data_IF_538872961963
#
_entry.id   IF_538872961963
#
_cell.length_a   1.000
_cell.length_b   1.000
_cell.length_c   1.000
_cell.angle_alpha   90.00
_cell.angle_beta   90.00
_cell.angle_gamma   90.00
#
_symmetry.space_group_name_H-M   'P 1'
#
loop_
_entity.id
_entity.type
_entity.pdbx_description
1 polymer ?
#
# COMPACT_ATOMS: atom_id res chain seq x y z
N UNK A 1 -0.82 -28.84 -13.59
CA UNK A 1 -0.34 -27.44 -13.08
C UNK A 1 0.70 -27.33 -12.50
N UNK A 2 1.69 -26.30 -12.45
CA UNK A 2 2.66 -26.33 -11.72
C UNK A 2 1.96 -25.77 -10.41
N UNK A 3 2.77 -26.05 -9.36
CA UNK A 3 1.76 -25.00 -7.50
C UNK A 3 2.88 -23.97 -7.55
N UNK A 4 3.83 -23.62 -8.32
CA UNK A 4 4.99 -22.46 -8.40
C UNK A 4 4.45 -21.83 -9.86
N UNK A 5 4.26 -20.30 -9.43
CA UNK A 5 4.20 -19.21 -10.48
C UNK A 5 5.48 -19.33 -11.41
N UNK A 6 6.62 -19.57 -11.23
CA UNK A 6 7.69 -19.77 -11.72
C UNK A 6 9.16 -20.43 -10.60
N UNK A 7 10.24 -20.69 -11.32
CA UNK A 7 11.00 -21.43 -10.53
C UNK A 7 11.86 -20.78 -9.70
N UNK A 8 11.78 -19.06 -9.12
CA UNK A 8 12.21 -18.50 -8.49
C UNK A 8 11.66 -18.13 -7.30
N UNK A 9 10.76 -18.82 -7.03
CA UNK A 9 9.38 -19.19 -5.66
C UNK A 9 10.22 -20.37 -4.90
N UNK A 10 11.17 -21.46 -5.32
CA UNK A 10 11.54 -22.30 -5.02
C UNK A 10 13.04 -22.77 -5.18
N UNK A 11 13.92 -21.33 -5.15
CA UNK A 11 15.96 -21.30 -5.57
C UNK A 11 15.67 -21.42 -3.91
N UNK A 12 17.06 -21.71 -3.70
CA UNK A 12 17.63 -21.72 -2.42
C UNK A 12 17.56 -20.60 -1.55
N UNK A 13 17.63 -20.18 -0.75
CA UNK A 13 17.69 -18.83 0.21
C UNK A 13 19.03 -17.91 -0.42
N UNK A 14 20.10 -18.43 -0.27
CA UNK A 14 21.32 -18.54 -0.33
C UNK A 14 21.75 -17.89 -1.99
N UNK A 15 21.17 -19.22 -3.18
CA UNK A 15 20.95 -18.66 -4.08
C UNK A 15 20.03 -17.22 -4.81
N UNK A 16 18.97 -17.34 -3.96
CA UNK A 16 17.98 -16.39 -4.58
C UNK A 16 18.67 -14.85 -3.72
N UNK A 17 19.65 -15.17 -2.74
CA UNK A 17 20.34 -13.69 -2.26
C UNK A 17 21.42 -13.11 -2.90
N UNK A 18 22.33 -14.48 -3.67
CA UNK A 18 23.19 -13.84 -4.29
C UNK A 18 23.21 -13.51 -5.99
N UNK A 19 21.68 -14.04 -6.39
CA UNK A 19 21.14 -12.94 -7.69
C UNK A 19 21.01 -12.20 -7.15
N UNK A 20 19.97 -11.78 -6.73
CA UNK A 20 19.68 -10.39 -5.72
C UNK A 20 20.86 -9.30 -5.92
N UNK A 21 21.93 -9.95 -4.93
CA UNK A 21 22.96 -9.08 -4.35
C UNK A 21 24.30 -8.82 -5.74
N UNK A 22 24.18 -9.92 -6.85
CA UNK A 22 24.81 -9.74 -8.13
C UNK A 22 24.41 -8.48 -9.26
N UNK A 23 22.77 -8.50 -9.21
CA UNK A 23 22.39 -7.69 -9.86
C UNK A 23 22.43 -6.30 -9.61
N UNK A 24 21.88 -5.91 -7.89
CA UNK A 24 21.94 -4.62 -7.04
C UNK A 24 23.01 -3.42 -7.76
N UNK A 25 24.46 -3.69 -8.07
CA UNK A 25 25.43 -2.78 -8.02
C UNK A 25 24.64 -2.35 -9.82
N UNK A 26 24.10 -3.19 -10.85
CA UNK A 26 23.64 -2.89 -12.11
C UNK A 26 22.29 -2.07 -12.09
N UNK A 27 21.60 -2.22 -11.03
CA UNK A 27 20.22 -1.81 -10.68
C UNK A 27 20.56 -0.25 -10.75
N UNK A 28 21.58 0.15 -9.27
CA UNK A 28 21.85 0.99 -8.60
C UNK A 28 22.31 2.24 -9.33
N UNK A 29 23.22 1.59 -10.82
CA UNK A 29 23.87 2.42 -11.91
C UNK A 29 23.01 3.12 -12.73
N UNK A 30 21.89 1.99 -12.84
CA UNK A 30 20.43 1.92 -14.19
C UNK A 30 19.84 3.26 -13.75
N UNK A 31 19.12 3.25 -12.26
CA UNK A 31 18.67 4.15 -11.46
C UNK A 31 19.40 5.67 -11.31
N UNK A 32 20.21 5.48 -10.72
CA UNK A 32 21.06 6.58 -11.11
C UNK A 32 21.01 7.62 -12.39
N UNK A 33 21.31 6.58 -13.26
CA UNK A 33 21.72 6.97 -14.79
C UNK A 33 19.71 7.53 -15.08
N UNK A 34 18.81 6.80 -14.86
CA UNK A 34 17.80 7.63 -15.74
C UNK A 34 16.98 8.17 -14.52
N UNK A 35 16.67 8.63 -12.74
CA UNK A 35 16.34 9.14 -11.88
C UNK A 35 17.08 9.77 -11.30
N UNK A 36 17.33 11.40 -11.81
CA UNK A 36 17.65 12.21 -11.39
C UNK A 36 17.58 12.61 -9.84
N UNK A 37 16.59 12.22 -8.96
CA UNK A 37 16.23 12.36 -7.84
C UNK A 37 16.75 11.01 -7.00
N UNK A 38 16.76 10.24 -7.80
CA UNK A 38 17.59 8.67 -7.30
C UNK A 38 19.17 9.16 -7.23
N UNK A 39 19.94 9.45 -8.13
CA UNK A 39 21.21 10.05 -8.47
C UNK A 39 21.49 10.87 -7.26
N UNK A 40 20.56 11.78 -6.53
CA UNK A 40 20.89 12.66 -5.59
C UNK A 40 20.62 12.11 -4.30
N UNK A 41 19.58 11.35 -3.80
CA UNK A 41 19.77 10.11 -2.86
C UNK A 41 20.81 9.05 -2.43
N UNK A 42 21.53 8.77 -3.85
CA UNK A 42 22.65 8.00 -3.66
C UNK A 42 23.84 8.54 -3.54
N UNK A 43 23.67 9.75 -4.19
CA UNK A 43 25.39 10.80 -3.70
C UNK A 43 26.52 10.32 -3.88
N UNK A 44 27.40 10.26 -3.03
CA UNK A 44 29.05 9.98 -3.60
C UNK A 44 29.34 7.95 -3.46
N UNK A 45 27.98 7.65 -3.34
CA UNK A 45 28.36 6.18 -2.80
C UNK A 45 28.81 5.75 -3.91
N UNK A 46 29.53 4.82 -4.17
CA UNK A 46 30.43 4.00 -5.30
C UNK A 46 29.66 2.48 -5.37
N UNK A 47 28.23 2.64 -6.20
CA UNK A 47 27.99 2.06 -6.92
C UNK A 47 28.00 0.72 -7.10
N UNK A 48 29.12 0.84 -8.22
CA UNK A 48 29.88 -1.04 -8.51
C UNK A 48 30.25 -1.59 -6.89
N UNK A 49 30.40 -1.12 -5.96
CA UNK A 49 30.90 -1.59 -4.58
C UNK A 49 29.75 -2.37 -3.83
N UNK A 50 28.39 -1.73 -4.13
CA UNK A 50 27.30 -1.98 -3.52
C UNK A 50 26.87 -3.52 -3.66
N UNK A 51 27.20 -4.51 -3.02
CA UNK A 51 27.33 -6.08 -3.37
C UNK A 51 26.49 -6.53 -1.91
N UNK A 52 25.92 -6.17 -0.65
CA UNK A 52 25.75 -6.76 -0.04
C UNK A 52 24.41 -5.79 0.69
N UNK A 53 24.06 -6.62 1.53
CA UNK A 53 23.02 -5.81 2.60
C UNK A 53 23.73 -4.25 3.49
N UNK A 54 25.07 -4.93 3.84
CA UNK A 54 25.46 -3.99 4.62
C UNK A 54 26.39 -2.76 3.55
N UNK A 55 26.44 -2.94 2.78
CA UNK A 55 26.96 -1.95 1.77
C UNK A 55 25.62 -0.90 1.44
N UNK A 56 24.51 -1.90 1.60
CA UNK A 56 23.51 -1.09 1.40
C UNK A 56 22.81 0.03 2.04
N UNK A 57 23.72 -0.07 3.41
CA UNK A 57 23.12 0.54 4.38
C UNK A 57 24.10 2.49 4.27
N UNK A 58 24.77 2.15 3.56
CA UNK A 58 25.25 3.97 3.33
C UNK A 58 24.46 4.42 2.23
N UNK A 59 23.10 3.90 2.34
CA UNK A 59 22.62 4.81 1.21
C UNK A 59 21.26 5.21 2.30
N UNK A 60 20.61 6.60 2.40
CA UNK A 60 19.70 6.76 3.47
C UNK A 60 18.56 6.43 3.08
N UNK A 61 17.81 6.09 4.06
CA UNK A 61 16.68 5.75 3.63
C UNK A 61 15.63 6.76 3.51
N UNK A 62 14.72 6.57 2.23
CA UNK A 62 14.26 7.87 1.86
C UNK A 62 12.72 7.68 1.69
N UNK A 63 11.68 8.50 2.33
CA UNK A 63 10.36 8.81 2.82
C UNK A 63 9.18 8.54 1.86
N UNK A 64 8.27 8.43 1.77
CA UNK A 64 7.08 9.10 0.86
C UNK A 64 6.39 10.47 1.04
N UNK A 65 7.06 11.03 2.52
CA UNK A 65 6.92 13.02 2.64
C UNK A 65 7.87 13.58 1.75
N UNK A 66 9.00 13.02 1.50
CA UNK A 66 10.15 13.51 0.71
C UNK A 66 9.82 13.26 -0.95
N UNK A 67 8.99 12.45 -1.34
CA UNK A 67 8.99 12.11 -2.77
C UNK A 67 8.18 12.86 -2.84
N UNK A 68 6.73 13.14 -1.92
CA UNK A 68 5.58 14.13 -1.97
C UNK A 68 6.19 15.52 -2.47
N UNK A 69 7.26 15.87 -1.54
CA UNK A 69 8.15 17.35 -1.51
C UNK A 69 8.74 17.47 -3.01
N UNK A 70 9.57 16.76 -3.24
CA UNK A 70 9.99 16.84 -4.45
C UNK A 70 9.59 16.75 -5.61
N UNK A 71 8.54 16.17 -5.75
CA UNK A 71 7.27 16.03 -6.68
C UNK A 71 6.54 17.64 -7.16
N UNK A 72 6.65 17.81 -5.94
CA UNK A 72 5.99 18.95 -5.92
C UNK A 72 6.61 20.43 -5.88
N UNK A 73 7.74 20.50 -5.62
CA UNK A 73 8.93 21.06 -6.21
C UNK A 73 9.67 20.96 -7.72
N UNK A 74 9.60 19.98 -8.14
CA UNK A 74 9.93 20.35 -9.69
C UNK A 74 8.78 20.44 -10.66
N UNK A 75 7.45 20.30 -10.06
CA UNK A 75 6.44 20.64 -10.70
C UNK A 75 6.15 22.42 -10.85
N UNK A 76 6.21 22.78 -9.67
CA UNK A 76 6.77 24.53 -9.39
C UNK A 76 7.73 24.58 -10.21
N UNK A 77 8.57 24.28 -10.15
CA UNK A 77 10.09 24.74 -10.80
C UNK A 77 9.51 24.96 -12.70
N UNK A 78 9.24 23.67 -12.50
CA UNK A 78 8.70 23.29 -14.52
C UNK A 78 7.57 24.39 -14.88
N UNK A 79 6.45 24.58 -13.80
CA UNK A 79 5.55 25.70 -14.22
C UNK A 79 6.40 26.99 -14.32
N UNK A 80 6.87 27.66 -13.91
CA UNK A 80 7.62 28.89 -13.92
C UNK A 80 8.92 29.13 -14.80
N UNK A 81 9.17 28.13 -15.62
CA UNK A 81 9.79 28.58 -16.88
C UNK A 81 10.53 27.28 -17.77
N UNK A 82 10.42 26.17 -17.67
CA UNK A 82 10.70 24.96 -17.93
C UNK A 82 10.57 24.80 -19.67
N UNK A 83 10.78 24.30 -20.78
CA UNK A 83 10.64 23.24 -21.88
C UNK A 83 9.10 22.29 -21.21
N UNK A 84 8.19 22.21 -22.22
CA UNK A 84 7.28 20.97 -22.27
C UNK A 84 7.94 19.53 -22.08
N UNK A 85 8.95 19.29 -22.28
CA UNK A 85 9.72 18.24 -22.61
C UNK A 85 10.26 17.70 -21.03
N UNK A 86 10.68 18.76 -20.37
CA UNK A 86 10.75 18.71 -19.06
C UNK A 86 9.57 18.67 -18.08
N UNK A 87 8.76 19.10 -18.11
CA UNK A 87 7.85 18.80 -17.69
C UNK A 87 7.11 17.27 -17.45
N UNK A 88 7.13 16.60 -18.81
CA UNK A 88 6.71 15.24 -18.65
C UNK A 88 7.53 14.62 -17.41
N UNK A 89 9.05 15.22 -17.80
CA UNK A 89 9.77 13.93 -16.94
C UNK A 89 9.52 14.54 -14.97
N UNK A 90 9.69 15.82 -15.15
CA UNK A 90 9.34 16.97 -13.66
C UNK A 90 8.30 15.83 -13.09
N UNK A 91 6.81 15.78 -13.67
CA UNK A 91 5.67 15.13 -13.03
C UNK A 91 5.81 14.18 -11.79
N UNK A 92 7.26 13.54 -12.22
CA UNK A 92 7.47 12.35 -11.14
C UNK A 92 8.47 13.00 -10.19
N UNK A 93 8.97 14.04 -10.61
CA UNK A 93 9.98 14.65 -9.30
C UNK A 93 11.35 14.38 -9.72
N UNK A 94 11.71 13.59 -10.57
CA UNK A 94 12.86 13.20 -11.00
C UNK A 94 13.06 11.43 -10.43
N UNK A 95 11.87 10.80 -9.61
CA UNK A 95 11.97 9.62 -9.56
C UNK A 95 11.74 8.67 -10.53
N UNK A 96 11.32 8.73 -11.50
CA UNK A 96 10.84 8.16 -12.73
C UNK A 96 11.84 8.26 -13.88
N UNK A 97 12.28 7.07 -14.28
CA UNK A 97 13.66 6.64 -15.41
C UNK A 97 12.65 6.72 -17.25
N UNK A 98 11.26 6.79 -16.56
CA UNK A 98 10.36 7.52 -18.04
C UNK A 98 9.61 8.20 -17.77
N UNK A 99 8.90 9.23 -18.89
CA UNK A 99 8.71 10.46 -18.63
C UNK A 99 7.15 9.61 -19.21
N UNK A 100 6.09 10.44 -19.10
CA UNK A 100 4.89 10.09 -19.21
C UNK A 100 4.23 9.91 -20.15
N UNK A 101 5.16 10.17 -21.62
CA UNK A 101 4.93 9.67 -23.12
C UNK A 101 5.14 7.99 -23.39
N UNK A 102 6.14 7.45 -22.08
CA UNK A 102 6.53 6.48 -22.44
C UNK A 102 5.64 5.22 -21.36
N UNK A 103 5.12 5.54 -20.36
CA UNK A 103 3.75 5.35 -19.59
C UNK A 103 2.50 4.78 -19.86
N UNK A 104 2.57 3.83 -19.67
CA UNK A 104 1.12 3.18 -20.14
C UNK A 104 -0.20 4.27 -20.08
N UNK A 105 0.06 4.25 -18.12
CA UNK A 105 -1.13 5.35 -17.11
C UNK A 105 -0.30 6.05 -16.12
N UNK A 106 -0.77 6.73 -15.51
CA UNK A 106 -0.19 8.42 -14.73
C UNK A 106 -1.42 7.74 -13.86
N UNK A 107 -0.83 7.95 -12.77
CA UNK A 107 -1.81 7.43 -11.23
C UNK A 107 -1.29 8.61 -10.48
N UNK A 108 -2.61 8.53 -9.44
CA UNK A 108 -2.05 9.70 -8.54
C UNK A 108 -2.40 9.31 -6.78
N UNK A 109 -1.83 8.84 -6.22
CA UNK A 109 -2.01 8.88 -4.77
C UNK A 109 -2.25 9.98 -3.73
N UNK A 110 -3.01 9.84 -3.12
CA UNK A 110 -3.12 10.69 -1.89
C UNK A 110 -1.88 11.64 -1.97
N UNK A 111 -1.92 13.25 -1.95
CA UNK A 111 -0.63 13.92 -1.65
C UNK A 111 -1.16 15.08 -2.47
N UNK A 112 -0.94 15.23 -3.82
CA UNK A 112 -1.12 14.17 -4.99
C UNK A 112 0.32 13.53 -5.08
N UNK A 113 0.58 13.03 -5.20
CA UNK A 113 1.79 11.95 -6.05
C UNK A 113 1.58 11.24 -7.10
N UNK A 114 2.43 11.33 -8.19
CA UNK A 114 2.13 11.18 -9.28
C UNK A 114 3.43 9.85 -9.55
N UNK A 115 2.33 8.54 -9.53
CA UNK A 115 3.30 7.29 -10.75
C UNK A 115 3.05 6.66 -11.79
N UNK A 116 3.75 6.27 -12.44
CA UNK A 116 4.09 5.70 -13.66
C UNK A 116 3.92 4.41 -13.75
N UNK A 117 2.95 3.98 -14.66
CA UNK A 117 2.12 2.60 -15.09
C UNK A 117 3.16 2.16 -16.68
N UNK A 118 4.19 1.29 -16.29
CA UNK A 118 5.04 1.43 -18.09
C UNK A 118 4.02 0.77 -18.55
N UNK A 119 4.65 -0.09 -19.68
CA UNK A 119 4.07 -1.14 -20.61
C UNK A 119 4.21 -2.61 -20.50
N UNK A 120 5.24 -2.38 -19.29
CA UNK A 120 5.69 -3.96 -18.99
C UNK A 120 4.37 -4.62 -18.85
N UNK A 121 4.89 -6.21 -19.23
CA UNK A 121 3.45 -7.13 -18.20
C UNK A 121 3.93 -7.00 -16.81
N UNK A 122 2.91 -7.29 -16.44
CA UNK A 122 2.53 -7.46 -14.67
C UNK A 122 3.76 -6.15 -13.75
N UNK A 123 3.52 -5.17 -14.61
CA UNK A 123 4.61 -4.08 -13.81
C UNK A 123 4.67 -3.77 -12.41
N UNK A 124 3.11 -4.35 -11.60
CA UNK A 124 3.51 -4.28 -10.71
C UNK A 124 3.56 -5.27 -9.30
N UNK A 125 4.20 -6.32 -10.37
CA UNK A 125 4.07 -7.63 -9.81
C UNK A 125 3.31 -8.19 -9.05
N UNK A 126 1.96 -8.37 -9.22
CA UNK A 126 0.85 -9.19 -8.41
C UNK A 126 0.05 -10.61 -9.63
N UNK A 127 0.84 -10.92 -10.62
CA UNK A 127 0.37 -12.34 -11.15
C UNK A 127 1.06 -13.28 -10.42
N UNK A 128 1.93 -13.26 -10.07
CA UNK A 128 2.31 -14.28 -8.20
C UNK A 128 1.77 -14.42 -7.38
N UNK A 129 1.10 -13.28 -6.90
CA UNK A 129 0.17 -13.36 -5.95
C UNK A 129 -1.28 -13.72 -5.97
N UNK A 130 -1.79 -13.67 -7.19
CA UNK A 130 -3.30 -13.85 -7.98
C UNK A 130 -2.80 -15.77 -8.17
N UNK A 131 -1.52 -15.94 -8.49
CA UNK A 131 -1.13 -17.66 -9.18
C UNK A 131 -0.92 -18.09 -7.29
N UNK A 132 -0.96 -17.74 -6.51
CA UNK A 132 -0.68 -18.32 -5.38
C UNK A 132 -1.92 -18.53 -4.63
N UNK A 133 -2.78 -17.22 -4.80
CA UNK A 133 -4.46 -17.45 -4.42
C UNK A 133 -4.92 -18.77 -5.18
N UNK A 134 -4.36 -18.90 -6.22
CA UNK A 134 -5.27 -20.14 -7.25
C UNK A 134 -5.49 -19.72 -8.58
N UNK A 135 -5.55 -18.25 -8.73
CA UNK A 135 -5.63 -17.71 -10.39
C UNK A 135 -5.17 -18.68 -10.96
N UNK A 136 -6.01 -18.67 -12.49
CA UNK A 136 -5.31 -19.74 -13.32
C UNK A 136 -6.15 -18.89 -14.59
N UNK A 137 -4.94 -19.22 -16.10
CA UNK A 137 -5.28 -19.04 -17.30
C UNK A 137 -6.76 -19.14 -17.46
N UNK A 138 -7.89 -18.50 -18.40
CA UNK A 138 -9.09 -18.54 -19.04
C UNK A 138 -10.37 -18.64 -18.21
N UNK A 139 -9.44 -17.92 -16.87
CA UNK A 139 -10.63 -17.33 -15.36
C UNK A 139 -11.15 -16.21 -15.76
N UNK A 140 -12.36 -15.68 -15.57
CA UNK A 140 -12.97 -14.60 -14.74
C UNK A 140 -12.37 -14.21 -13.70
N UNK A 141 -11.90 -13.08 -13.93
CA UNK A 141 -11.61 -12.06 -12.15
C UNK A 141 -12.62 -10.98 -12.07
N UNK A 142 -13.21 -10.89 -11.18
CA UNK A 142 -14.22 -9.80 -10.89
C UNK A 142 -13.82 -8.68 -9.75
N UNK A 143 -12.87 -7.44 -10.94
CA UNK A 143 -12.27 -6.96 -9.91
C UNK A 143 -12.39 -5.51 -9.29
N UNK A 144 -12.86 -5.43 -7.89
CA UNK A 144 -13.46 -4.43 -7.11
C UNK A 144 -12.38 -3.21 -6.88
N UNK A 145 -11.05 -3.51 -7.05
CA UNK A 145 -10.38 -2.14 -7.14
C UNK A 145 -10.75 -0.59 -7.82
N UNK A 146 -10.36 0.06 -6.98
CA UNK A 146 -10.69 1.54 -7.96
C UNK A 146 -10.27 1.76 -9.04
N UNK A 147 -10.72 1.94 -10.44
CA UNK A 147 -10.00 2.63 -11.42
C UNK A 147 -9.67 4.19 -11.33
N UNK A 148 -9.86 4.86 -10.76
CA UNK A 148 -9.89 6.35 -10.31
C UNK A 148 -8.49 6.74 -9.78
N UNK A 149 -7.81 7.32 -10.38
CA UNK A 149 -6.91 8.41 -9.34
C UNK A 149 -5.59 7.01 -8.96
N UNK A 150 -6.01 6.20 -8.15
CA UNK A 150 -4.69 5.46 -7.47
C UNK A 150 -5.21 3.93 -8.68
N UNK A 151 -4.10 2.95 -8.75
CA UNK A 151 -3.06 2.34 -9.65
C UNK A 151 -3.69 0.81 -9.01
N UNK A 152 -4.67 0.50 -7.93
CA UNK A 152 -4.91 -0.72 -7.51
C UNK A 152 -6.01 -1.58 -8.60
N UNK A 153 -6.71 -0.37 -9.43
CA UNK A 153 -7.40 -1.17 -10.36
C UNK A 153 -6.61 -2.05 -11.55
N UNK A 154 -6.22 -1.39 -11.83
CA UNK A 154 -4.94 -1.57 -13.02
C UNK A 154 -3.80 -2.63 -12.30
N UNK A 155 -3.27 -2.71 -11.13
CA UNK A 155 -2.56 -3.45 -10.51
C UNK A 155 -3.21 -4.75 -10.60
N UNK A 156 -4.16 -5.52 -10.09
CA UNK A 156 -5.20 -6.42 -10.31
C UNK A 156 -5.26 -6.93 -12.16
N UNK A 157 -5.53 -5.74 -12.38
CA UNK A 157 -6.14 -5.90 -13.99
C UNK A 157 -4.77 -6.68 -14.98
N UNK A 158 -3.21 -5.72 -15.03
CA UNK A 158 -2.49 -5.92 -15.36
C UNK A 158 -1.61 -7.60 -14.83
N UNK A 159 -2.03 -7.98 -13.76
CA UNK A 159 -1.51 -9.35 -13.12
C UNK A 159 -2.49 -10.22 -13.81
N UNK A 160 -3.86 -9.90 -14.11
CA UNK A 160 -4.97 -10.68 -14.56
C UNK A 160 -4.39 -11.53 -16.02
N UNK A 161 -4.29 -10.57 -16.49
CA UNK A 161 -3.68 -10.21 -18.02
C UNK A 161 -2.15 -11.21 -17.95
N UNK A 162 -1.62 -10.88 -17.38
CA UNK A 162 -0.40 -11.71 -17.42
C UNK A 162 -0.59 -13.39 -16.70
N UNK A 163 -1.92 -13.83 -16.42
CA UNK A 163 -1.92 -14.92 -16.12
C UNK A 163 -2.79 -15.65 -17.46
N UNK A 164 -3.19 -14.77 -18.30
CA UNK A 164 -4.41 -14.89 -19.62
C UNK A 164 -5.83 -15.36 -18.96
N UNK A 165 -5.92 -14.22 -17.62
CA UNK A 165 -7.28 -14.01 -17.08
C UNK A 165 -8.05 -13.42 -17.69
N UNK A 166 -9.10 -13.13 -17.41
CA UNK A 166 -10.37 -12.37 -18.12
C UNK A 166 -10.68 -11.54 -17.08
N UNK A 167 -11.23 -10.48 -16.67
CA UNK A 167 -11.06 -9.18 -16.39
C UNK A 167 -12.52 -8.81 -16.36
N UNK A 168 -13.26 -8.57 -15.17
CA UNK A 168 -14.68 -8.01 -15.34
C UNK A 168 -14.31 -6.47 -14.43
N UNK A 169 -14.45 -4.99 -14.59
CA UNK A 169 -13.98 -4.04 -14.50
C UNK A 169 -14.72 -3.38 -13.45
N UNK A 170 -15.16 -3.94 -12.11
CA UNK A 170 -16.18 -4.20 -11.63
C UNK A 170 -16.40 -2.39 -10.53
N UNK A 171 -15.15 -1.91 -10.36
CA UNK A 171 -14.39 -1.35 -9.85
C UNK A 171 -15.46 -0.94 -8.24
N UNK A 172 -15.09 0.36 -7.31
CA UNK A 172 -16.12 0.27 -6.17
C UNK A 172 -17.07 0.94 -6.42
N UNK A 173 -18.18 0.90 -5.13
CA UNK A 173 -19.92 1.02 -5.30
C UNK A 173 -20.63 0.28 -5.80
N UNK A 174 -21.48 0.79 -6.01
CA UNK A 174 -22.66 0.44 -6.79
C UNK A 174 -23.49 -1.41 -6.52
N UNK A 175 -23.18 -1.68 -4.90
CA UNK A 175 -23.27 -2.83 -4.84
C UNK A 175 -24.50 -3.67 -5.44
N UNK A 176 -25.62 -3.13 -5.36
CA UNK A 176 -26.71 -3.63 -6.40
C UNK A 176 -26.49 -4.51 -7.66
N UNK A 177 -25.65 -3.33 -8.17
CA UNK A 177 -25.45 -3.50 -9.53
C UNK A 177 -24.14 -5.17 -9.76
N UNK A 178 -23.01 -4.46 -9.23
CA UNK A 178 -22.32 -5.85 -8.67
C UNK A 178 -22.76 -7.09 -8.40
N UNK A 179 -23.78 -7.09 -7.60
CA UNK A 179 -24.54 -8.37 -6.83
C UNK A 179 -24.85 -9.17 -8.71
N UNK A 180 -25.71 -8.12 -9.28
CA UNK A 180 -26.07 -8.69 -10.65
C UNK A 180 -25.52 -9.56 -11.85
N UNK A 181 -23.96 -8.46 -11.84
CA UNK A 181 -23.53 -8.73 -12.42
C UNK A 181 -22.48 -10.06 -12.35
N UNK A 182 -22.02 -10.00 -11.36
CA UNK A 182 -21.77 -11.48 -10.75
C UNK A 182 -22.76 -12.65 -10.44
N UNK A 183 -24.14 -12.58 -10.71
CA UNK A 183 -24.74 -13.72 -10.64
C UNK A 183 -25.00 -14.26 -12.21
N UNK A 184 -24.89 -13.03 -13.03
CA UNK A 184 -24.92 -12.97 -14.65
C UNK A 184 -23.86 -13.44 -14.85
N UNK A 185 -22.50 -13.55 -14.66
CA UNK A 185 -21.18 -13.16 -15.36
C UNK A 185 -20.82 -14.88 -14.81
N UNK A 186 -20.91 -15.33 -13.28
CA UNK A 186 -20.42 -16.15 -12.38
C UNK A 186 -18.59 -16.30 -12.45
N UNK A 187 -18.53 -14.94 -11.86
CA UNK A 187 -16.80 -14.99 -11.80
C UNK A 187 -16.30 -16.07 -11.20
N UNK A 188 -15.17 -16.76 -11.29
CA UNK A 188 -13.92 -17.73 -10.63
C UNK A 188 -13.70 -17.17 -9.24
N UNK A 189 -13.36 -15.67 -9.09
CA UNK A 189 -12.59 -15.07 -8.17
C UNK A 189 -12.76 -13.84 -7.91
N UNK A 190 -12.33 -12.80 -7.25
CA UNK A 190 -12.30 -11.53 -6.74
C UNK A 190 -11.42 -11.33 -6.76
N UNK A 191 -11.20 -9.71 -6.73
CA UNK A 191 -10.18 -8.95 -6.44
C UNK A 191 -10.55 -7.82 -5.99
N UNK A 192 -10.15 -7.41 -4.82
CA UNK A 192 -10.73 -5.89 -3.89
C UNK A 192 -10.46 -5.55 -2.60
N UNK A 193 -11.32 -5.07 -1.91
CA UNK A 193 -10.99 -4.78 -0.34
C UNK A 193 -11.71 -6.26 0.30
N UNK A 194 -11.52 -6.79 1.53
CA UNK A 194 -12.22 -7.99 2.03
C UNK A 194 -13.57 -7.73 2.74
N UNK A 195 -13.30 -6.36 3.17
CA UNK A 195 -14.84 -5.46 3.67
C UNK A 195 -16.14 -5.56 2.64
N UNK A 196 -15.50 -4.94 1.21
CA UNK A 196 -16.41 -4.34 0.25
C UNK A 196 -16.53 -6.12 -0.30
N UNK A 197 -16.12 -7.12 -0.62
CA UNK A 197 -16.66 -7.95 -1.21
C UNK A 197 -17.75 -8.95 0.38
N UNK A 198 -17.52 -8.62 1.11
CA UNK A 198 -18.54 -9.15 2.83
C UNK A 198 -19.85 -9.01 1.89
N UNK A 199 -19.67 -6.92 2.11
CA UNK A 199 -20.74 -6.06 1.86
C UNK A 199 -21.43 -6.99 0.63
N UNK A 200 -20.95 -7.08 -0.74
CA UNK A 200 -21.37 -7.41 -1.85
C UNK A 200 -22.22 -8.81 -1.28
N UNK A 201 -21.73 -9.92 -0.64
CA UNK A 201 -22.13 -11.37 -0.51
C UNK A 201 -23.32 -11.10 0.19
N UNK A 202 -23.46 -10.07 1.08
CA UNK A 202 -24.56 -9.94 2.42
C UNK A 202 -25.80 -9.04 1.39
N UNK A 203 -25.16 -8.56 0.71
CA UNK A 203 -26.17 -7.73 -0.36
C UNK A 203 -26.79 -8.84 -1.21
N UNK A 204 -26.05 -9.58 -2.10
CA UNK A 204 -26.75 -10.58 -2.54
C UNK A 204 -27.33 -11.67 -1.69
N UNK A 205 -27.23 -11.95 -0.34
CA UNK A 205 -28.39 -12.93 0.37
C UNK A 205 -29.56 -11.99 0.73
N UNK A 206 -29.04 -10.60 0.71
CA UNK A 206 -30.70 -10.33 0.90
C UNK A 206 -31.37 -10.05 -0.02
N UNK A 207 -31.06 -9.74 -1.24
CA UNK A 207 -31.78 -10.21 -2.26
C UNK A 207 -32.01 -11.34 -2.67
N UNK A 208 -31.68 -12.09 -2.49
CA UNK A 208 -31.96 -13.96 -2.60
C UNK A 208 -31.32 -14.16 -3.88
N UNK A 209 -30.08 -13.58 -4.24
CA UNK A 209 -29.40 -13.61 -5.46
C UNK A 209 -28.33 -14.73 -5.09
N UNK A 210 -28.31 -15.85 -6.05
CA UNK A 210 -26.60 -16.64 -5.81
C UNK A 210 -25.67 -16.00 -6.54
N UNK A 211 -24.72 -16.21 -5.78
CA UNK A 211 -23.01 -15.87 -6.21
C UNK A 211 -22.38 -17.43 -6.83
N UNK A 212 -22.56 -18.11 -7.51
CA UNK A 212 -22.24 -19.46 -8.47
C UNK A 212 -20.52 -19.18 -8.95
N UNK A 213 -20.14 -20.08 -8.39
CA UNK A 213 -18.83 -19.86 -9.09
C UNK A 213 -17.39 -19.03 -7.91
N UNK A 214 -17.74 -18.39 -7.49
CA UNK A 214 -17.03 -17.20 -6.44
C UNK A 214 -16.26 -18.04 -5.37
N UNK A 215 -15.33 -18.48 -5.26
CA UNK A 215 -14.40 -19.84 -4.46
C UNK A 215 -13.18 -18.97 -4.31
N UNK A 216 -13.15 -17.76 -4.80
CA UNK A 216 -11.49 -17.48 -4.63
C UNK A 216 -11.18 -15.96 -4.41
N UNK A 217 -10.50 -15.13 -3.78
CA UNK A 217 -9.92 -13.78 -4.03
C UNK A 217 -8.74 -13.15 -3.17
N UNK A 218 -7.98 -12.67 -3.84
CA UNK A 218 -7.19 -11.98 -3.62
C UNK A 218 -7.46 -10.69 -2.83
N UNK A 219 -7.35 -10.16 -1.91
CA UNK A 219 -7.38 -8.71 -0.86
C UNK A 219 -6.12 -7.69 -0.64
N UNK A 220 -6.28 -7.10 -0.70
CA UNK A 220 -5.75 -5.84 -0.07
C UNK A 220 -6.11 -4.53 0.08
N UNK A 221 -5.36 -3.52 0.93
CA UNK A 221 -5.47 -2.32 1.03
C UNK A 221 -6.26 -2.18 2.14
N UNK A 222 -6.68 -3.65 2.56
CA UNK A 222 -7.36 -3.21 4.30
C UNK A 222 -7.02 -4.49 4.98
N UNK A 223 -6.76 -4.71 6.00
CA UNK A 223 -6.64 -5.62 7.43
C UNK A 223 -7.36 -7.01 6.75
N UNK A 224 -6.69 -8.06 7.06
CA UNK A 224 -7.30 -9.26 6.70
C UNK A 224 -7.58 -10.23 7.86
N UNK A 225 -8.26 -10.01 9.05
CA UNK A 225 -7.96 -10.38 10.33
C UNK A 225 -8.72 -12.10 10.44
N UNK A 226 -8.58 -12.64 11.39
CA UNK A 226 -8.83 -14.17 11.11
C UNK A 226 -10.46 -14.06 11.51
N UNK A 227 -11.11 -13.56 12.00
CA UNK A 227 -12.55 -13.28 11.89
C UNK A 227 -13.08 -13.26 10.57
N UNK A 228 -12.54 -12.43 9.63
CA UNK A 228 -13.19 -12.21 8.05
C UNK A 228 -12.52 -13.87 7.41
N UNK A 229 -11.12 -14.15 7.36
CA UNK A 229 -11.17 -15.66 7.38
C UNK A 229 -11.93 -16.42 7.36
N UNK A 230 -12.19 -16.52 9.00
CA UNK A 230 -13.53 -17.73 8.80
C UNK A 230 -14.45 -17.53 8.19
N UNK A 231 -15.44 -15.93 8.20
CA UNK A 231 -16.70 -15.92 7.26
C UNK A 231 -16.51 -15.99 5.81
N UNK A 232 -15.43 -15.89 5.60
CA UNK A 232 -15.47 -16.38 4.08
C UNK A 232 -14.95 -17.65 3.56
N UNK A 233 -14.25 -18.61 4.60
CA UNK A 233 -14.20 -19.87 4.60
C UNK A 233 -15.35 -20.55 4.78
N UNK A 234 -16.76 -20.04 5.60
CA UNK A 234 -17.68 -20.19 5.80
C UNK A 234 -18.99 -20.05 4.85
N UNK A 235 -18.35 -19.50 4.06
CA UNK A 235 -18.83 -18.60 2.90
C UNK A 235 -18.33 -19.71 1.37
N UNK A 236 -17.67 -20.46 1.61
CA UNK A 236 -16.85 -21.29 0.21
C UNK A 236 -15.87 -20.36 -0.26
N UNK A 237 -15.25 -18.87 0.42
CA UNK A 237 -14.56 -18.29 -0.69
C UNK A 237 -13.11 -18.41 0.39
N UNK A 238 -12.39 -18.80 -0.76
CA UNK A 238 -10.51 -18.99 0.26
C UNK A 238 -10.03 -17.50 -0.75
N UNK A 239 -9.92 -16.50 0.61
CA UNK A 239 -9.60 -15.43 0.54
C UNK A 239 -7.79 -15.39 0.75
N UNK A 240 -7.10 -14.72 -0.25
CA UNK A 240 -5.73 -14.87 0.29
C UNK A 240 -5.59 -12.91 0.46
N UNK A 241 -4.35 -12.49 0.85
CA UNK A 241 -4.15 -11.20 1.04
C UNK A 241 -2.70 -10.79 0.50
N UNK A 242 -2.28 -9.80 -0.37
CA UNK A 242 -1.45 -9.32 -0.67
C UNK A 242 -1.15 -8.04 0.11
N UNK A 243 0.39 -7.33 0.63
CA UNK A 243 0.86 -6.48 0.70
C UNK A 243 1.16 -5.81 0.02
N UNK A 244 0.86 -5.04 -0.64
CA UNK A 244 1.98 -3.70 -1.46
C UNK A 244 1.28 -2.23 -1.47
N UNK A 245 2.17 -1.47 -2.62
CA UNK A 245 1.86 0.23 -2.17
C UNK A 245 1.28 0.39 -3.73
N UNK A 246 1.34 1.65 -3.94
CA UNK A 246 0.83 2.27 -4.95
C UNK A 246 2.62 3.06 -5.83
N UNK A 247 3.70 3.18 -5.02
CA UNK A 247 4.75 3.58 -5.08
C UNK A 247 5.69 2.53 -5.40
N UNK A 248 5.29 1.12 -5.02
CA UNK A 248 6.04 -0.15 -4.87
C UNK A 248 5.65 -1.34 -5.79
N UNK A 249 4.06 -1.17 -6.10
CA UNK A 249 3.80 -2.25 -6.15
C UNK A 249 3.65 -3.75 -5.02
N UNK A 250 3.40 -4.98 -5.93
CA UNK A 250 3.41 -5.88 -4.15
C UNK A 250 4.79 -6.41 -3.62
N UNK A 251 4.53 -6.15 -2.32
CA UNK A 251 5.46 -6.44 -1.75
C UNK A 251 5.73 -8.03 -1.08
N UNK A 252 4.91 -8.79 -0.65
CA UNK A 252 4.23 -9.82 -0.29
C UNK A 252 3.18 -10.14 -0.09
N UNK A 253 2.97 -11.97 -0.45
CA UNK A 253 2.04 -12.20 -1.19
C UNK A 253 1.35 -13.47 0.18
N UNK A 254 0.38 -13.84 0.67
CA UNK A 254 -0.14 -14.67 1.29
C UNK A 254 -0.07 -15.88 0.26
N UNK A 255 -0.07 -17.09 1.13
CA UNK A 255 -0.44 -18.39 0.11
C UNK A 255 -0.75 -19.19 1.22
N UNK A 256 -1.17 -20.67 0.88
CA UNK A 256 -1.96 -21.51 1.30
C UNK A 256 -1.60 -22.26 2.55
N UNK A 257 -0.28 -21.87 2.73
CA UNK A 257 0.78 -21.98 4.32
C UNK A 257 0.25 -21.34 5.19
N UNK A 258 -0.72 -19.72 5.38
CA UNK A 258 -1.34 -19.23 5.84
C UNK A 258 -0.44 -18.62 7.02
N UNK A 259 0.65 -18.72 6.74
CA UNK A 259 2.05 -18.57 7.78
C UNK A 259 2.89 -17.17 7.29
N UNK A 260 2.01 -15.82 7.37
CA UNK A 260 2.56 -14.76 6.61
C UNK A 260 2.78 -14.90 5.55
N UNK A 261 3.82 -13.17 5.06
CA UNK A 261 3.58 -13.01 3.71
C UNK A 261 4.42 -13.41 3.07
N UNK A 262 5.10 -14.16 1.44
CA UNK A 262 6.12 -14.21 0.98
C UNK A 262 6.35 -13.03 0.28
N UNK A 263 7.66 -12.69 0.17
CA UNK A 263 8.08 -11.98 -0.11
C UNK A 263 8.56 -11.76 -2.14
N UNK A 264 7.74 -10.74 -2.36
CA UNK A 264 8.39 -10.62 -3.90
C UNK A 264 9.70 -10.80 -4.43
N UNK A 265 9.77 -11.71 -5.55
CA UNK A 265 11.55 -12.44 -5.74
C UNK A 265 12.31 -10.95 -6.38
N UNK A 266 11.65 -9.45 -6.86
CA UNK A 266 12.34 -8.32 -6.91
C UNK A 266 12.53 -7.45 -6.26
N UNK A 267 12.36 -7.75 -5.26
CA UNK A 267 13.00 -6.63 -4.40
C UNK A 267 13.58 -6.94 -3.66
N UNK A 268 14.61 -6.08 -2.48
CA UNK A 268 15.32 -6.32 -1.42
C UNK A 268 14.53 -5.60 -0.21
N UNK A 269 14.27 -6.40 0.77
CA UNK A 269 13.05 -5.58 2.17
C UNK A 269 14.62 -5.65 3.23
N UNK A 270 14.11 -4.81 3.61
CA UNK A 270 15.07 -4.85 5.22
C UNK A 270 13.57 -4.36 6.42
N UNK A 271 13.93 -4.55 7.59
CA UNK A 271 13.30 -3.65 8.70
C UNK A 271 14.01 -3.21 9.56
N UNK A 272 13.70 -1.85 9.65
CA UNK A 272 14.38 -1.23 9.80
C UNK A 272 14.37 -0.54 11.66
N UNK A 273 14.84 -0.21 12.33
CA UNK A 273 13.96 0.96 13.41
C UNK A 273 13.87 2.35 13.02
N UNK A 274 12.88 2.72 13.05
CA UNK A 274 11.94 3.67 12.33
C UNK A 274 12.50 5.32 12.88
N UNK A 275 12.69 6.01 11.95
CA UNK A 275 13.42 7.06 12.15
C UNK A 275 15.13 6.77 12.06
N UNK A 276 15.98 5.91 12.37
CA UNK A 276 16.91 5.75 12.03
C UNK A 276 17.33 5.27 10.95
N UNK A 277 16.95 4.16 9.44
CA UNK A 277 17.43 3.60 8.55
C UNK A 277 18.49 2.28 9.27
N UNK A 278 18.36 1.85 10.73
CA UNK A 278 19.20 0.92 10.81
C UNK A 278 18.52 -0.03 11.28
N UNK A 279 19.03 -1.40 10.33
CA UNK A 279 18.12 -2.72 10.56
C UNK A 279 17.88 -3.33 12.28
N UNK A 280 16.93 -4.09 12.87
CA UNK A 280 16.53 -4.21 14.06
C UNK A 280 17.03 -5.69 13.54
N UNK A 281 16.73 -6.78 14.98
CA UNK A 281 17.23 -7.98 15.25
C UNK A 281 16.37 -9.05 14.89
N UNK A 282 16.36 -10.16 13.90
CA UNK A 282 15.77 -10.96 13.39
C UNK A 282 14.71 -11.20 14.50
N UNK A 283 13.26 -10.99 13.41
CA UNK A 283 12.25 -11.03 14.44
C UNK A 283 11.27 -9.81 15.47
N UNK A 284 12.12 -8.80 15.19
CA UNK A 284 11.95 -7.71 15.91
C UNK A 284 10.79 -6.47 15.10
N UNK A 285 10.09 -5.72 15.84
CA UNK A 285 9.52 -5.03 14.42
C UNK A 285 9.96 -3.74 14.57
N UNK A 286 9.89 -3.41 13.08
CA UNK A 286 10.41 -2.20 12.35
C UNK A 286 9.70 -1.92 11.01
N UNK A 287 10.38 -0.41 10.89
CA UNK A 287 9.79 0.11 9.39
C UNK A 287 10.30 -0.72 8.06
N UNK A 288 9.12 -0.82 7.63
CA UNK A 288 9.21 -2.10 5.77
C UNK A 288 10.28 -1.20 5.51
N UNK A 289 11.19 -1.37 4.39
CA UNK A 289 12.17 -0.63 3.71
C UNK A 289 12.25 -1.37 2.57
N UNK A 290 12.03 -0.76 1.56
CA UNK A 290 12.02 -1.68 0.03
C UNK A 290 13.15 -1.16 -1.43
N UNK A 291 14.12 -1.39 -1.01
CA UNK A 291 15.01 -1.50 -2.54
C UNK A 291 14.17 -1.98 -3.90
N UNK A 292 13.44 -1.42 -4.86
CA UNK A 292 12.83 -1.93 -5.83
C UNK A 292 13.50 -2.49 -7.28
N UNK A 293 13.55 -3.58 -8.00
CA UNK A 293 14.04 -3.66 -8.89
C UNK A 293 13.19 -3.23 -10.52
N UNK A 294 12.76 -2.77 -10.41
CA UNK A 294 11.89 -2.15 -11.33
C UNK A 294 12.40 -0.79 -11.86
N UNK A 295 13.06 -1.26 -12.70
CA UNK A 295 13.75 0.23 -13.87
C UNK A 295 13.09 0.91 -14.22
N UNK A 296 11.85 1.22 -14.39
CA UNK A 296 11.37 2.42 -15.20
C UNK A 296 10.75 3.01 -13.76
N UNK A 297 10.73 2.51 -12.52
CA UNK A 297 10.38 3.53 -11.24
C UNK A 297 11.23 3.04 -10.33
N UNK A 298 12.44 3.38 -9.67
CA UNK A 298 13.82 2.34 -9.28
C UNK A 298 13.55 2.96 -7.83
N UNK A 299 12.76 2.68 -7.78
CA UNK A 299 13.16 3.31 -5.27
C UNK A 299 13.96 2.52 -5.06
N UNK A 300 15.10 2.87 -4.24
CA UNK A 300 16.42 2.47 -3.77
C UNK A 300 15.88 2.83 -2.20
N UNK A 301 15.96 1.89 -1.23
CA UNK A 301 15.61 2.58 0.10
C UNK A 301 14.34 2.66 0.77
N UNK A 302 13.07 2.70 0.05
CA UNK A 302 12.11 3.45 -0.23
C UNK A 302 11.24 3.00 1.33
N UNK A 303 11.46 4.01 2.03
CA UNK A 303 10.83 3.71 3.67
C UNK A 303 8.99 4.04 3.71
N UNK A 304 8.72 2.86 3.62
CA UNK A 304 6.86 2.81 3.38
C UNK A 304 6.29 3.33 4.59
N UNK A 305 6.72 3.55 5.48
CA UNK A 305 5.97 4.24 7.08
C UNK A 305 5.25 2.94 7.48
N UNK A 306 5.08 1.64 7.28
CA UNK A 306 4.47 0.95 7.37
C UNK A 306 5.21 -0.11 8.50
N UNK A 307 4.77 -0.60 9.74
CA UNK A 307 5.60 -2.01 10.42
C UNK A 307 5.32 -3.05 9.98
N UNK A 308 6.17 -3.68 10.11
CA UNK A 308 6.33 -5.57 10.08
C UNK A 308 7.57 -6.06 10.74
N UNK A 309 7.68 -7.53 10.85
CA UNK A 309 8.81 -8.43 10.89
C UNK A 309 9.13 -9.42 10.36
N UNK A 310 10.07 -9.60 10.27
CA UNK A 310 10.51 -10.86 9.28
C UNK A 310 10.48 -12.23 10.33
N UNK A 311 9.64 -13.42 9.48
CA UNK A 311 9.44 -14.18 10.27
C UNK A 311 10.30 -15.57 10.16
N UNK A 312 11.04 -16.24 10.88
CA UNK A 312 11.93 -17.37 10.92
C UNK A 312 11.33 -18.67 10.10
N UNK A 313 12.44 -18.86 9.72
CA UNK A 313 12.31 -20.17 8.58
C UNK A 313 11.52 -19.81 7.59
N UNK A 314 11.05 -21.40 6.57
CA UNK A 314 10.83 -21.26 5.25
C UNK A 314 9.38 -21.26 5.54
N UNK A 315 8.75 -21.29 4.13
CA UNK A 315 7.57 -21.49 4.59
C UNK A 315 6.88 -22.80 3.98
N UNK A 316 5.97 -23.59 4.81
CA UNK A 316 5.46 -24.87 4.80
C UNK A 316 4.76 -25.25 3.51
N UNK A 317 4.80 -24.16 2.64
CA UNK A 317 4.04 -23.75 1.18
C UNK A 317 5.20 -24.30 -0.04
N UNK A 318 6.49 -24.57 0.70
CA UNK A 318 7.45 -24.62 -0.37
C UNK A 318 8.61 -23.80 -0.89
N UNK A 319 7.68 -22.52 -0.68
CA UNK A 319 8.21 -21.11 -1.22
C UNK A 319 9.35 -20.69 -0.07
N UNK A 320 10.37 -20.90 -1.09
CA UNK A 320 12.12 -20.55 0.16
C UNK A 320 12.36 -19.01 0.06
N UNK A 321 11.52 -18.15 -0.38
CA UNK A 321 11.56 -16.51 -0.17
C UNK A 321 11.22 -16.12 1.19
N UNK A 322 11.76 -15.09 1.87
CA UNK A 322 11.56 -14.89 3.32
C UNK A 322 10.38 -14.51 3.40
N UNK A 323 9.53 -14.43 4.76
CA UNK A 323 8.11 -14.08 5.15
C UNK A 323 8.51 -12.86 5.99
N UNK A 324 7.32 -12.34 6.12
CA UNK A 324 7.14 -11.21 7.11
C UNK A 324 5.64 -11.22 7.50
N UNK A 325 5.53 -10.88 8.68
CA UNK A 325 3.58 -11.40 9.44
C UNK A 325 2.97 -10.22 9.15
N UNK A 326 3.15 -9.56 7.65
CA UNK A 326 2.25 -8.62 6.97
C UNK A 326 1.99 -7.60 8.05
N UNK A 327 1.36 -6.36 7.57
CA UNK A 327 0.88 -4.94 7.98
C UNK A 327 0.53 -5.15 9.74
N UNK A 328 1.18 -4.51 10.60
CA UNK A 328 1.91 -3.83 11.86
C UNK A 328 1.25 -2.92 12.34
N UNK A 329 0.51 -1.94 11.77
CA UNK A 329 0.54 -0.48 11.50
C UNK A 329 1.45 0.21 11.08
N UNK A 330 1.14 1.54 11.55
CA UNK A 330 2.02 3.14 11.02
C UNK A 330 3.19 3.33 11.71
N UNK A 331 3.95 3.36 11.47
CA UNK A 331 5.47 3.99 11.46
C UNK A 331 5.54 5.95 11.57
N UNK A 332 4.46 6.44 10.39
CA UNK A 332 4.23 7.32 10.60
C UNK A 332 3.27 8.33 11.49
N UNK A 333 2.22 7.34 11.55
CA UNK A 333 1.33 7.48 12.23
C UNK A 333 0.27 8.14 11.42
N UNK A 334 0.51 8.05 9.99
CA UNK A 334 -0.88 7.98 9.32
C UNK A 334 -2.03 6.27 9.04
N UNK A 335 -3.51 6.89 9.16
CA UNK A 335 -4.13 5.81 9.16
C UNK A 335 -5.13 6.20 8.32
N UNK A 336 -5.37 5.20 7.65
CA UNK A 336 -6.89 4.81 6.51
C UNK A 336 -8.31 4.67 6.97
N UNK A 337 -9.01 5.97 7.24
CA UNK A 337 -10.50 5.83 7.76
C UNK A 337 -11.00 5.85 6.31
N UNK A 338 -12.34 4.55 6.44
CA UNK A 338 -13.56 4.61 5.03
C UNK A 338 -12.41 4.95 3.98
N UNK A 339 -11.47 4.47 3.39
CA UNK A 339 -10.93 4.28 2.51
C UNK A 339 -9.80 5.54 2.04
N UNK A 340 -10.17 6.70 3.10
CA UNK A 340 -8.98 8.21 3.08
C UNK A 340 -8.12 7.62 3.89
N UNK A 341 -6.76 8.52 3.40
CA UNK A 341 -5.81 8.68 4.41
C UNK A 341 -6.05 9.62 5.22
N UNK A 342 -5.70 9.58 6.54
CA UNK A 342 -5.44 10.73 7.48
C UNK A 342 -4.12 10.87 8.09
N UNK A 343 -3.16 11.87 8.43
CA UNK A 343 -1.89 11.89 8.56
C UNK A 343 -2.05 13.35 9.88
N UNK A 344 -1.06 12.94 10.52
CA UNK A 344 -0.44 13.90 11.44
C UNK A 344 -0.62 15.33 10.89
N UNK A 345 -0.26 15.61 9.80
CA UNK A 345 -0.20 17.17 9.67
C UNK A 345 -1.94 17.55 9.46
N UNK A 346 -2.60 16.65 8.86
CA UNK A 346 -3.87 17.07 9.14
C UNK A 346 -4.75 17.62 10.17
N UNK A 347 -4.23 17.12 11.18
CA UNK A 347 -4.64 17.02 12.81
C UNK A 347 -4.40 18.61 13.01
N UNK A 348 -3.17 18.76 12.93
CA UNK A 348 -2.49 19.98 13.38
C UNK A 348 -2.68 21.22 12.30
N UNK A 349 -3.11 20.61 10.68
CA UNK A 349 -3.54 21.89 9.84
C UNK A 349 -5.20 22.15 10.75
N UNK A 350 -5.89 21.45 11.40
CA UNK A 350 -6.95 21.70 11.86
C UNK A 350 -7.09 22.29 13.32
N UNK A 351 -6.25 22.06 14.04
CA UNK A 351 -5.81 22.47 15.40
C UNK A 351 -5.46 24.01 15.01
N UNK A 352 -4.68 24.13 14.03
CA UNK A 352 -4.40 25.94 14.20
C UNK A 352 -5.17 26.87 13.09
N UNK A 353 -6.47 26.13 12.50
CA UNK A 353 -7.38 26.85 12.25
C UNK A 353 -7.69 27.91 13.71
N UNK A 354 -8.21 27.25 14.55
CA UNK A 354 -8.99 27.61 15.93
C UNK A 354 -8.02 27.56 16.76
N UNK A 355 -7.19 28.96 17.00
CA UNK A 355 -6.62 29.57 18.07
C UNK A 355 -6.60 29.30 19.42
N UNK A 356 -8.13 29.09 19.69
CA UNK A 356 -8.86 28.35 21.26
C UNK A 356 -8.22 26.97 21.63
N UNK A 357 -7.62 26.61 20.38
CA UNK A 357 -7.21 24.71 20.88
C UNK A 357 -6.09 24.90 21.58
N UNK A 358 -6.07 23.85 22.56
CA UNK A 358 -5.15 23.12 22.81
C UNK A 358 -4.24 22.09 22.24
N UNK A 359 -3.47 21.05 22.85
CA UNK A 359 -3.82 19.69 22.07
C UNK A 359 -4.43 19.10 21.22
N UNK A 360 -4.31 18.48 20.14
CA UNK A 360 -5.21 17.85 19.50
C UNK A 360 -4.82 16.58 19.26
N UNK A 361 -5.84 15.34 19.06
CA UNK A 361 -5.63 13.95 18.83
C UNK A 361 -6.33 13.20 18.18
N UNK A 362 -6.56 12.78 17.25
CA UNK A 362 -7.60 11.84 16.30
C UNK A 362 -7.12 10.35 16.64
N UNK A 363 -8.58 9.91 17.14
CA UNK A 363 -8.79 8.56 17.60
C UNK A 363 -9.40 7.83 16.46
N UNK A 364 -8.86 6.24 15.96
CA UNK A 364 -9.51 5.84 15.21
C UNK A 364 -10.43 4.92 16.24
N UNK A 365 -11.38 4.40 15.59
CA UNK A 365 -12.42 3.23 16.79
C UNK A 365 -13.33 2.39 16.12
N UNK A 366 -14.19 1.37 16.40
CA UNK A 366 -14.57 0.55 15.71
C UNK A 366 -14.10 -1.08 15.14
N UNK A 367 -14.92 -1.96 14.93
CA UNK A 367 -14.72 -2.79 13.81
C UNK A 367 -14.51 -2.83 12.49
N UNK A 368 -13.73 -3.81 11.85
CA UNK A 368 -13.68 -3.66 10.73
C UNK A 368 -14.67 -3.51 9.57
N UNK A 369 -14.45 -2.05 8.79
CA UNK A 369 -15.42 -1.48 7.99
C UNK A 369 -16.60 -0.81 9.00
N UNK A 370 -16.47 -0.95 10.15
CA UNK A 370 -17.34 0.71 10.78
C UNK A 370 -16.72 1.27 11.22
N UNK A 371 -15.91 2.47 10.77
CA UNK A 371 -14.79 3.26 11.67
C UNK A 371 -15.52 4.58 11.99
N UNK A 372 -15.19 4.22 13.08
CA UNK A 372 -15.53 5.85 13.68
C UNK A 372 -14.31 6.87 13.80
N UNK A 373 -14.15 8.04 13.33
CA UNK A 373 -12.99 8.66 13.64
C UNK A 373 -13.67 9.96 14.84
N UNK A 374 -13.10 9.94 15.24
CA UNK A 374 -12.88 11.07 17.14
C UNK A 374 -11.86 11.78 16.97
N UNK A 375 -11.85 13.06 17.25
CA UNK A 375 -11.33 13.90 16.63
C UNK A 375 -11.30 14.88 18.57
N UNK A 376 -10.54 14.41 19.51
CA UNK A 376 -10.19 14.78 20.53
C UNK A 376 -9.29 15.89 20.71
N UNK A 377 -9.93 17.12 21.59
CA UNK A 377 -9.41 18.56 21.57
C UNK A 377 -9.14 18.79 22.87
N UNK A 378 -7.88 19.52 23.10
CA UNK A 378 -8.42 19.87 24.69
C UNK A 378 -9.08 21.13 24.14
N UNK A 379 -9.39 22.38 25.33
CA UNK A 379 -10.15 23.59 25.15
C UNK A 379 -10.24 24.24 26.58
N UNK A 380 -10.00 25.08 27.12
CA UNK A 380 -10.48 25.69 28.70
C UNK A 380 -11.35 26.65 28.41
N UNK A 381 -11.85 26.96 27.17
CA UNK A 381 -13.22 27.39 27.34
C UNK A 381 -13.95 27.05 26.31
N UNK A 382 -15.24 26.23 26.07
CA UNK A 382 -15.69 25.65 24.59
C UNK A 382 -16.42 27.36 24.42
N UNK A 383 -16.45 27.87 23.08
CA UNK A 383 -17.04 29.24 22.65
C UNK A 383 -18.29 28.46 21.99
N UNK A 384 -19.39 29.20 21.78
CA UNK A 384 -20.47 28.75 21.41
C UNK A 384 -20.65 28.55 19.59
N UNK A 385 -21.27 27.02 19.20
CA UNK A 385 -20.65 27.48 17.89
C UNK A 385 -19.55 26.50 17.57
N UNK A 386 -18.43 26.53 18.58
CA UNK A 386 -16.96 25.99 18.25
C UNK A 386 -16.94 24.07 17.24
N UNK A 387 -17.94 23.32 18.12
CA UNK A 387 -17.87 22.12 17.56
C UNK A 387 -18.55 22.13 16.13
N UNK A 388 -19.29 22.66 15.33
CA UNK A 388 -19.64 23.12 14.52
C UNK A 388 -18.71 23.33 13.24
N UNK A 389 -18.03 24.35 13.63
CA UNK A 389 -16.73 25.36 13.41
C UNK A 389 -15.44 23.96 12.91
N UNK A 390 -15.37 23.38 14.19
CA UNK A 390 -14.44 21.89 14.13
C UNK A 390 -15.19 21.26 12.81
N UNK A 391 -16.20 20.44 13.39
CA UNK A 391 -17.08 19.38 12.72
C UNK A 391 -16.29 19.88 10.98
N UNK A 392 -16.80 21.10 10.50
CA UNK A 392 -17.06 21.80 9.14
C UNK A 392 -14.82 21.67 8.73
N UNK A 393 -14.52 22.33 9.57
CA UNK A 393 -12.90 21.97 9.06
C UNK A 393 -12.13 20.42 8.97
N UNK A 394 -12.85 19.40 9.76
CA UNK A 394 -12.35 18.30 9.99
C UNK A 394 -12.77 17.99 8.25
N UNK A 395 -14.37 17.98 8.32
CA UNK A 395 -14.77 17.53 7.14
C UNK A 395 -13.95 18.41 5.52
N UNK A 396 -13.62 19.43 5.82
CA UNK A 396 -12.94 19.96 4.74
C UNK A 396 -11.83 19.81 4.15
N UNK A 397 -10.71 19.23 5.56
CA UNK A 397 -9.58 18.95 5.28
C UNK A 397 -9.04 17.07 5.38
N UNK A 398 -10.25 16.88 5.87
CA UNK A 398 -9.97 15.31 5.64
C UNK A 398 -10.76 14.33 4.96
N UNK A 399 -12.15 14.91 4.42
CA UNK A 399 -12.62 14.74 3.77
C UNK A 399 -14.11 13.46 4.45
N UNK A 400 -13.98 13.49 5.65
CA UNK A 400 -14.33 12.53 6.33
C UNK A 400 -15.32 13.55 7.70
N UNK A 401 -15.93 12.63 8.53
CA UNK A 401 -16.70 13.12 9.19
C UNK A 401 -16.29 12.21 10.79
N UNK A 402 -16.22 13.20 11.64
CA UNK A 402 -15.71 13.04 12.72
C UNK A 402 -16.79 13.48 13.92
N UNK A 403 -16.40 12.65 15.33
CA UNK A 403 -16.91 13.20 16.52
C UNK A 403 -16.20 13.98 17.00
N UNK A 404 -16.67 15.03 17.17
CA UNK A 404 -15.36 15.81 18.25
C UNK A 404 -15.46 15.56 19.85
N UNK A 405 -14.90 15.68 20.30
CA UNK A 405 -14.57 15.06 22.00
C UNK A 405 -13.55 16.16 22.63
N UNK A 406 -14.73 17.47 23.33
CA UNK A 406 -13.43 18.25 24.14
C UNK A 406 -12.74 17.38 25.25
N UNK A 407 -11.84 18.09 25.76
CA UNK A 407 -10.59 17.78 26.72
C UNK A 407 -10.37 19.00 27.43
N UNK A 408 -10.15 18.63 28.81
CA UNK A 408 -9.71 19.77 29.81
C UNK A 408 -8.18 19.93 28.94
N UNK A 409 -7.61 20.75 29.27
CA UNK A 409 -6.13 20.99 29.06
C UNK A 409 -5.56 20.43 30.22
N UNK A 410 -4.24 19.57 29.07
CA UNK A 410 -3.40 18.59 29.94
C UNK A 410 -4.18 17.24 29.90
N UNK A 411 -5.58 16.75 29.58
CA UNK A 411 -5.85 15.51 29.54
C UNK A 411 -5.51 14.30 28.49
N UNK A 412 -4.47 14.80 27.24
CA UNK A 412 -4.47 14.12 26.29
C UNK A 412 -2.96 14.02 26.81
N UNK A 413 -2.64 12.77 26.43
CA UNK A 413 -1.00 11.38 26.59
C UNK A 413 -0.36 12.80 25.92
N UNK A 414 0.85 13.08 26.99
CA UNK A 414 1.61 13.58 26.07
C UNK A 414 2.90 12.36 25.33
N UNK A 415 2.70 11.59 24.77
CA UNK A 415 3.05 10.16 24.46
C UNK A 415 3.93 10.05 22.93
N UNK A 416 3.46 11.55 22.31
CA UNK A 416 3.69 12.13 21.10
C UNK A 416 2.80 11.11 19.89
N UNK A 417 1.80 10.92 20.07
CA UNK A 417 1.30 10.31 19.40
C UNK A 417 0.31 11.31 19.09
N UNK A 418 -0.01 11.88 17.93
CA UNK A 418 -1.25 12.50 16.91
C UNK A 418 -2.23 11.70 16.62
N UNK A 419 -2.09 10.77 15.95
CA UNK A 419 -2.87 9.64 15.50
C UNK A 419 -3.09 8.53 16.39
N UNK A 420 -4.21 7.99 17.31
CA UNK A 420 -3.99 6.54 17.56
C UNK A 420 -5.34 5.75 16.99
N UNK A 421 -4.50 4.58 16.67
CA UNK A 421 -5.58 3.45 16.06
C UNK A 421 -5.64 2.68 17.10
N UNK A 422 -7.16 2.56 17.53
CA UNK A 422 -7.40 1.52 18.32
C UNK A 422 -8.33 0.59 17.92
N UNK A 423 -8.58 0.29 16.75
CA UNK A 423 -9.36 -0.66 15.99
C UNK A 423 -8.86 -1.89 16.39
N UNK A 424 -9.60 -2.72 17.05
CA UNK A 424 -10.01 -4.37 17.17
C UNK A 424 -9.83 -4.70 15.60
N UNK A 425 -8.93 -6.00 15.22
CA UNK A 425 -8.72 -6.69 13.98
C UNK A 425 -9.06 -8.09 14.60
N UNK A 426 -9.49 -8.22 15.83
CA UNK A 426 -9.81 -9.62 15.92
C UNK A 426 -10.91 -10.38 15.93
#
# INVERSE_FOLDING_TARGET
MSEYYDERETLEPDEREADLLSRLPQVLQAAAKGAPAIAKQLGPVDLAAVRSREDLLAIPVFRKSELLKAQLEAREQARSGAPSADYAQSVFGGFSSIAWGAARKVFASPGPMYEPESRRPDYWGFARALYAAGFRREELIFNCFSYHFTPAGSMMETAAHALDCTVFPGGVGQTEQQVQAMADLRPHGYTGTPSFLKIIMEKAQSMQIALPGLSKALFSGEAYPPSLQKWFSEHGVAGYQAYGSADLGMIAYETQAREGLVLNENLILEIVRPGTGQPVAPGEVGEVVVTSFNPDYPLVRFGTGDLSAVMPGQSPCGRTNQRIRGWMGRADQTTKVRGMFVHPGQVEQIRLRHKELGQARLVVRGASGQDQMVFQVEVASKPEGLEGALADSIREITKLRAQVEFMEPGALPRDGKVIEDQRSYD
#
